data_IF_768686031005
#
_entry.id   IF_768686031005
#
_cell.length_a   1.000
_cell.length_b   1.000
_cell.length_c   1.000
_cell.angle_alpha   90.00
_cell.angle_beta   90.00
_cell.angle_gamma   90.00
#
_symmetry.space_group_name_H-M   'P 1'
#
loop_
_entity.id
_entity.type
_entity.pdbx_description
1 polymer ?
#
# COMPACT_ATOMS: atom_id res chain seq x y z
N UNK A 1 9.18 -9.09 -16.58
CA UNK A 1 8.48 -9.84 -15.13
C UNK A 1 7.13 -9.55 -15.64
N UNK A 2 5.89 -10.23 -15.32
CA UNK A 2 4.52 -9.72 -15.09
C UNK A 2 4.48 -8.34 -14.42
N UNK A 3 3.73 -7.66 -15.06
CA UNK A 3 3.10 -6.25 -14.30
C UNK A 3 2.02 -6.84 -12.94
N UNK A 4 2.74 -6.57 -11.85
CA UNK A 4 1.56 -6.25 -10.91
C UNK A 4 -0.13 -5.37 -11.28
N UNK A 5 0.40 -4.32 -12.24
CA UNK A 5 -1.04 -4.18 -12.38
C UNK A 5 -1.61 -4.76 -13.65
N UNK A 6 -3.03 -4.96 -13.35
CA UNK A 6 -3.62 -5.57 -14.30
C UNK A 6 -3.63 -4.54 -15.46
N UNK A 7 -3.65 -5.38 -16.76
CA UNK A 7 -3.49 -4.98 -18.19
C UNK A 7 -5.06 -5.27 -18.88
N UNK A 8 -5.36 -4.64 -19.86
CA UNK A 8 -6.19 -4.55 -20.77
C UNK A 8 -5.38 -5.60 -22.20
N UNK A 9 -6.76 -5.19 -23.10
CA UNK A 9 -5.97 -6.04 -24.18
C UNK A 9 -4.86 -5.56 -24.71
N UNK A 10 -5.11 -3.88 -24.52
CA UNK A 10 -3.91 -3.12 -25.61
C UNK A 10 -2.63 -2.90 -24.47
N UNK A 11 -2.65 -3.42 -23.56
CA UNK A 11 -1.38 -3.56 -22.50
C UNK A 11 -1.40 -2.39 -21.80
N UNK A 12 -2.66 -1.48 -21.42
CA UNK A 12 -2.95 -0.32 -20.93
C UNK A 12 -3.05 -0.84 -19.34
N UNK A 13 -2.90 -0.36 -17.75
CA UNK A 13 -3.23 -0.69 -16.76
C UNK A 13 -4.82 -0.18 -16.44
N UNK A 14 -6.17 -1.14 -16.29
CA UNK A 14 -7.01 -1.32 -16.14
C UNK A 14 -7.72 -0.09 -15.26
N UNK A 15 -9.10 0.45 -15.26
CA UNK A 15 -9.92 0.71 -14.03
C UNK A 15 -10.53 -0.10 -13.46
N UNK A 16 -10.52 -0.37 -12.38
CA UNK A 16 -11.37 -1.05 -11.47
C UNK A 16 -12.03 -0.13 -10.37
N UNK A 17 -13.28 -0.86 -9.55
CA UNK A 17 -13.86 -0.33 -8.53
C UNK A 17 -13.13 -0.49 -7.48
N UNK A 18 -12.89 0.61 -6.98
CA UNK A 18 -11.71 0.26 -5.88
C UNK A 18 -12.13 1.27 -4.68
N UNK A 19 -12.69 0.85 -3.14
CA UNK A 19 -12.63 1.18 -1.94
C UNK A 19 -11.74 2.15 -1.83
N UNK A 20 -11.84 3.71 -1.50
CA UNK A 20 -10.90 4.68 -1.48
C UNK A 20 -11.01 4.75 -0.18
N UNK A 21 -10.13 5.26 0.49
CA UNK A 21 -9.62 6.13 2.01
C UNK A 21 -10.61 7.22 2.03
N UNK A 22 -11.56 7.40 2.55
CA UNK A 22 -12.37 8.90 3.14
C UNK A 22 -11.98 9.19 4.57
N UNK A 23 -11.59 8.24 5.37
CA UNK A 23 -11.66 8.72 6.58
C UNK A 23 -12.49 7.80 7.56
N UNK A 24 -13.53 7.03 6.68
CA UNK A 24 -14.27 6.53 7.56
C UNK A 24 -14.58 4.92 7.01
N UNK A 25 -15.23 4.32 7.75
CA UNK A 25 -15.05 2.64 7.62
C UNK A 25 -15.96 1.69 5.95
N UNK A 26 -16.21 3.11 5.63
CA UNK A 26 -17.26 2.62 4.03
C UNK A 26 -16.44 2.84 3.02
N UNK A 27 -15.39 3.93 2.85
CA UNK A 27 -14.74 4.54 1.99
C UNK A 27 -15.52 4.58 0.62
N UNK A 28 -15.08 5.62 0.06
CA UNK A 28 -16.32 6.02 -1.60
C UNK A 28 -15.68 5.15 -2.41
N UNK A 29 -16.42 4.45 -3.18
CA UNK A 29 -16.06 3.54 -4.59
C UNK A 29 -15.50 4.47 -5.47
N UNK A 30 -14.79 4.16 -6.61
CA UNK A 30 -14.43 5.03 -7.30
C UNK A 30 -13.41 3.90 -8.29
N UNK A 31 -13.37 4.21 -9.52
CA UNK A 31 -12.60 3.83 -10.87
C UNK A 31 -11.25 4.27 -10.83
N UNK A 32 -10.48 3.24 -10.26
CA UNK A 32 -8.82 3.73 -9.83
C UNK A 32 -7.93 2.46 -10.97
N UNK A 33 -7.12 2.77 -11.45
CA UNK A 33 -6.20 1.83 -11.74
C UNK A 33 -4.73 1.51 -10.66
N UNK A 34 -5.79 0.50 -10.21
CA UNK A 34 -5.08 -0.32 -8.69
C UNK A 34 -4.64 -1.62 -9.10
N UNK A 35 -3.50 -1.70 -8.23
CA UNK A 35 -2.89 -3.32 -8.21
C UNK A 35 -3.63 -4.36 -8.35
N UNK A 36 -3.18 -5.51 -8.49
CA UNK A 36 -4.04 -6.74 -8.02
C UNK A 36 -3.95 -6.55 -6.61
N UNK A 37 -4.95 -7.71 -5.95
CA UNK A 37 -5.36 -7.86 -4.62
C UNK A 37 -4.02 -8.47 -4.23
N UNK A 38 -3.26 -9.89 -4.81
CA UNK A 38 -1.42 -9.91 -4.03
C UNK A 38 -1.12 -9.04 -4.40
N UNK A 39 -0.97 -7.88 -4.46
CA UNK A 39 0.08 -6.80 -4.68
C UNK A 39 -0.17 -6.00 -3.43
N UNK A 40 -1.67 -4.87 -3.78
CA UNK A 40 -2.30 -4.24 -2.63
C UNK A 40 -3.69 -4.68 -2.39
N UNK A 41 -3.32 -4.85 -0.85
CA UNK A 41 -4.92 -5.53 -0.43
C UNK A 41 -5.62 -4.26 0.25
N UNK A 42 -7.21 -4.37 0.10
CA UNK A 42 -7.96 -3.74 1.31
C UNK A 42 -8.25 -4.22 1.78
N UNK A 43 -8.59 -3.17 3.29
CA UNK A 43 -9.10 -4.19 4.33
C UNK A 43 -10.05 -2.61 5.16
N UNK A 44 -11.27 -2.79 5.79
CA UNK A 44 -11.97 -2.27 6.99
C UNK A 44 -10.69 -2.33 8.63
N UNK A 45 -10.23 -1.24 8.95
CA UNK A 45 -9.63 -1.87 10.37
C UNK A 45 -9.98 -0.68 10.93
N UNK A 46 -9.96 -0.57 12.75
CA UNK A 46 -10.49 0.23 12.95
C UNK A 46 -11.24 1.04 13.12
N UNK A 47 -12.29 1.14 12.46
CA UNK A 47 -13.45 1.95 11.68
C UNK A 47 -13.00 2.27 10.24
N UNK A 48 -11.98 2.72 9.82
CA UNK A 48 -11.26 3.26 8.54
C UNK A 48 -10.38 2.29 7.18
N UNK A 49 -11.13 2.77 6.27
CA UNK A 49 -10.72 1.75 5.13
C UNK A 49 -8.65 2.05 5.40
N UNK A 50 -8.23 0.65 5.14
CA UNK A 50 -6.33 0.31 4.41
C UNK A 50 -6.42 -0.55 4.00
N UNK A 51 -5.49 0.22 2.91
CA UNK A 51 -4.60 0.01 1.78
C UNK A 51 -3.01 -1.08 2.21
N UNK A 52 -2.59 -1.78 1.93
CA UNK A 52 -1.36 -2.75 2.66
C UNK A 52 -0.43 -3.38 1.28
N UNK A 53 0.59 -2.68 0.92
CA UNK A 53 1.41 -3.69 0.21
C UNK A 53 1.82 -5.12 0.72
N UNK A 54 1.12 -6.34 0.44
CA UNK A 54 1.22 -7.47 0.73
C UNK A 54 2.10 -8.47 0.17
N UNK A 55 3.09 -7.63 -0.79
CA UNK A 55 3.93 -8.70 -1.82
C UNK A 55 5.37 -9.41 -0.62
N UNK A 56 5.54 -10.53 -1.03
CA UNK A 56 6.29 -11.45 0.24
C UNK A 56 7.15 -11.02 0.96
N UNK A 57 7.68 -10.38 0.37
CA UNK A 57 9.57 -9.95 1.20
C UNK A 57 8.98 -8.34 1.69
N UNK A 58 7.90 -8.06 1.85
CA UNK A 58 7.45 -6.90 2.59
C UNK A 58 7.02 -7.30 3.66
N UNK A 59 5.80 -8.34 3.35
CA UNK A 59 5.50 -9.53 4.65
C UNK A 59 5.93 -9.82 5.40
N UNK A 60 7.50 -10.42 5.14
CA UNK A 60 8.56 -10.69 5.64
C UNK A 60 9.38 -9.61 6.56
N UNK A 61 9.60 -9.19 6.07
CA UNK A 61 9.77 -7.88 6.57
C UNK A 61 9.65 -6.94 7.67
N UNK A 62 7.99 -6.61 7.31
CA UNK A 62 7.26 -6.19 8.60
C UNK A 62 6.80 -7.22 9.61
N UNK A 63 6.81 -8.74 9.35
CA UNK A 63 6.53 -9.74 10.10
C UNK A 63 7.48 -9.75 11.64
N UNK A 64 8.68 -9.43 11.00
CA UNK A 64 10.62 -8.83 11.65
C UNK A 64 10.38 -7.84 12.32
N UNK A 65 10.10 -6.80 11.55
CA UNK A 65 9.93 -5.05 12.53
C UNK A 65 9.19 -4.89 13.67
N UNK A 66 7.81 -5.73 13.29
CA UNK A 66 6.71 -6.01 14.71
C UNK A 66 7.01 -7.09 15.45
N UNK A 67 7.45 -7.97 15.37
CA UNK A 67 7.41 -9.27 15.84
C UNK A 67 6.16 -9.72 15.65
N UNK A 68 5.17 -10.04 14.74
CA UNK A 68 4.14 -10.57 14.30
C UNK A 68 3.86 -11.42 12.94
N UNK A 69 4.26 -12.32 13.05
CA UNK A 69 3.73 -13.31 11.90
C UNK A 69 2.43 -13.19 11.14
N UNK A 70 1.38 -12.62 12.01
CA UNK A 70 0.07 -12.78 11.34
C UNK A 70 0.19 -11.83 10.63
N UNK A 71 0.76 -10.72 10.62
CA UNK A 71 1.05 -9.83 9.47
C UNK A 71 1.09 -10.00 7.74
N UNK A 72 -0.29 -8.97 7.42
CA UNK A 72 0.17 -9.65 5.82
C UNK A 72 0.99 -9.05 4.91
N UNK A 73 1.19 -7.53 5.52
CA UNK A 73 1.95 -6.86 4.44
C UNK A 73 2.31 -4.65 5.37
N UNK A 74 2.72 -4.23 4.63
CA UNK A 74 2.89 -2.89 5.29
C UNK A 74 1.88 -2.21 5.06
N UNK A 75 1.15 -1.57 5.93
CA UNK A 75 0.10 -0.08 5.30
C UNK A 75 0.65 0.86 4.52
N UNK A 76 -0.14 1.35 3.63
CA UNK A 76 -0.04 2.32 2.70
C UNK A 76 -0.43 3.78 3.64
N UNK A 77 -0.19 5.07 3.61
CA UNK A 77 -0.86 6.06 3.36
C UNK A 77 -2.15 6.53 3.65
N UNK A 78 -2.90 6.67 4.47
CA UNK A 78 -4.31 6.62 4.80
C UNK A 78 -4.86 8.18 4.28
N UNK A 79 -4.26 8.54 3.72
CA UNK A 79 -4.20 10.16 2.92
C UNK A 79 -3.96 10.44 1.59
N UNK A 80 -4.57 10.46 0.65
CA UNK A 80 -4.94 10.22 -0.48
C UNK A 80 -3.77 11.56 -1.21
N UNK A 81 -2.56 10.97 -1.69
CA UNK A 81 -1.32 11.61 -2.61
C UNK A 81 -2.02 12.65 -3.89
N UNK A 82 -3.36 12.13 -4.04
CA UNK A 82 -3.94 13.48 -5.20
C UNK A 82 -5.73 13.04 -5.07
N UNK A 83 -6.07 14.04 -5.51
CA UNK A 83 -7.56 13.85 -5.08
C UNK A 83 -8.56 12.79 -6.34
N UNK A 84 -7.43 12.13 -7.30
CA UNK A 84 -8.26 11.17 -8.01
C UNK A 84 -7.29 10.23 -7.61
N UNK A 85 -6.00 9.82 -6.31
CA UNK A 85 -5.96 8.96 -5.63
C UNK A 85 -6.94 8.23 -4.84
N UNK A 86 -6.69 6.85 -4.37
CA UNK A 86 -7.77 6.25 -3.63
C UNK A 86 -6.47 6.03 -2.02
N UNK A 87 -5.62 6.14 -2.02
CA UNK A 87 -4.81 6.14 -1.15
C UNK A 87 -3.24 6.72 -1.22
N UNK A 88 -2.45 6.78 -0.35
CA UNK A 88 -1.17 7.48 -0.28
C UNK A 88 -0.32 6.53 -1.06
N UNK A 89 0.93 7.35 -2.13
CA UNK A 89 1.96 6.84 -2.31
C UNK A 89 3.39 6.06 -1.65
N UNK A 90 2.97 6.92 0.10
CA UNK A 90 3.89 6.31 1.08
C UNK A 90 3.34 5.50 1.94
N UNK A 91 4.51 5.14 2.91
CA UNK A 91 3.92 4.25 4.25
C UNK A 91 3.17 5.25 5.16
N UNK A 92 2.11 4.53 5.35
CA UNK A 92 1.49 4.99 6.69
C UNK A 92 2.59 5.35 8.18
N UNK A 93 2.62 6.87 8.38
CA UNK A 93 3.33 7.56 8.95
C UNK A 93 3.09 7.18 10.22
N UNK A 94 2.19 6.60 10.85
CA UNK A 94 1.85 6.25 12.35
C UNK A 94 2.50 5.15 12.74
N UNK A 95 2.95 4.40 11.68
CA UNK A 95 3.73 2.87 12.10
C UNK A 95 5.45 3.25 11.57
N UNK A 96 5.54 3.85 10.61
CA UNK A 96 6.44 3.91 9.81
C UNK A 96 7.23 5.49 9.61
N UNK A 97 7.27 6.23 10.69
CA UNK A 97 7.76 7.37 10.82
C UNK A 97 9.19 7.79 10.92
N UNK A 98 10.11 6.80 10.52
CA UNK A 98 11.35 6.79 10.43
C UNK A 98 11.99 6.07 9.34
N UNK A 99 11.10 6.11 8.09
CA UNK A 99 11.15 5.23 6.71
C UNK A 99 11.62 6.38 5.96
N UNK A 100 12.52 6.56 4.94
CA UNK A 100 12.52 7.44 4.15
C UNK A 100 11.48 7.45 3.11
N UNK A 101 10.64 6.65 2.92
CA UNK A 101 9.08 6.63 2.47
C UNK A 101 8.33 6.63 3.36
N UNK A 102 8.40 7.35 4.53
CA UNK A 102 6.98 8.09 5.24
C UNK A 102 6.66 9.66 4.80
N UNK A 103 5.57 9.75 4.26
CA UNK A 103 5.02 11.10 3.78
C UNK A 103 5.60 11.96 4.78
N UNK A 104 6.37 12.06 5.62
CA UNK A 104 6.85 13.49 6.24
C UNK A 104 7.91 12.87 6.64
N UNK A 105 9.41 13.48 6.19
CA UNK A 105 9.85 13.10 6.68
C UNK A 105 10.94 13.55 8.40
N UNK A 106 11.36 12.34 8.61
CA UNK A 106 12.18 13.14 10.04
C UNK A 106 13.40 12.37 10.42
N UNK A 107 13.88 11.45 11.11
CA UNK A 107 14.55 10.75 11.00
C UNK A 107 14.43 9.88 9.70
N UNK A 108 14.80 9.90 8.44
CA UNK A 108 14.78 9.39 7.52
C UNK A 108 15.46 8.25 6.97
N UNK A 109 15.45 6.92 7.39
CA UNK A 109 16.42 5.76 7.16
C UNK A 109 15.60 5.15 5.96
N UNK A 110 15.97 4.77 4.89
CA UNK A 110 16.17 3.88 4.29
C UNK A 110 15.95 2.02 5.19
N UNK A 111 14.94 1.83 5.22
CA UNK A 111 14.98 0.46 5.68
C UNK A 111 14.71 -1.04 4.91
N UNK A 112 15.00 -1.84 5.42
CA UNK A 112 14.41 -3.19 5.05
C UNK A 112 13.18 -3.61 3.78
N UNK A 113 12.04 -2.38 4.79
CA UNK A 113 10.93 -2.23 3.99
C UNK A 113 11.13 -1.66 2.59
N UNK A 114 11.56 -0.88 2.60
CA UNK A 114 11.47 0.09 1.21
C UNK A 114 12.15 -0.67 0.34
N UNK A 115 13.48 -1.38 0.83
CA UNK A 115 14.29 -1.98 0.05
C UNK A 115 13.22 -3.41 -0.59
N UNK A 116 13.03 -4.16 0.25
CA UNK A 116 11.77 -5.27 -0.42
C UNK A 116 10.61 -4.46 -1.02
N UNK A 117 10.18 -3.79 -0.57
CA UNK A 117 8.99 -2.89 -1.84
C UNK A 117 9.60 -2.81 -3.17
N UNK A 118 11.23 -1.98 -3.09
CA UNK A 118 11.78 -2.47 -4.20
C UNK A 118 11.96 -3.36 -5.70
N UNK A 119 12.50 -4.44 -4.78
CA UNK A 119 12.80 -6.08 -5.06
C UNK A 119 11.53 -6.44 -5.50
N UNK A 120 10.52 -6.63 -4.73
CA UNK A 120 9.34 -7.38 -4.94
C UNK A 120 8.70 -6.00 -6.62
N UNK A 121 8.86 -5.37 -6.81
CA UNK A 121 8.27 -4.57 -7.63
C UNK A 121 8.65 -5.21 -9.04
N UNK A 122 9.57 -6.02 -8.70
CA UNK A 122 10.26 -6.98 -10.31
C UNK A 122 11.27 -6.39 -10.53
#
# INVERSE_FOLDING_TARGET
>A
GTPRTPRDEDGLPMLVETTCVDGSGGGASRAFRAASSETISTTTERGVVVHRLVTPRVAAVVRDMFGCARLAGAELENQPSSTASCYGSHWEHRLYRGEIMAPVLHRAVLSPLTLAALEDSG
#
